data_IF_909678571449
#
_entry.id   IF_909678571449
#
_cell.length_a   1.000
_cell.length_b   1.000
_cell.length_c   1.000
_cell.angle_alpha   90.00
_cell.angle_beta   90.00
_cell.angle_gamma   90.00
#
_symmetry.space_group_name_H-M   'P 1'
#
loop_
_entity.id
_entity.type
_entity.pdbx_description
1 polymer ?
#
# COMPACT_ATOMS: atom_id res chain seq x y z
N UNK A 1 13.48 -7.55 42.61
CA UNK A 1 14.48 -7.30 41.49
C UNK A 1 13.69 -7.16 40.42
N UNK A 2 12.90 -6.69 39.73
CA UNK A 2 12.32 -6.47 38.50
C UNK A 2 12.90 -5.21 37.82
N UNK A 3 13.38 -3.65 38.83
CA UNK A 3 14.14 -3.44 38.20
C UNK A 3 15.47 -3.22 37.91
N UNK A 4 16.20 -4.53 38.35
CA UNK A 4 17.27 -5.00 37.75
C UNK A 4 17.23 -5.34 36.53
N UNK A 5 15.88 -6.30 36.44
CA UNK A 5 16.06 -6.74 35.13
C UNK A 5 16.13 -6.32 34.23
N UNK A 6 15.06 -4.84 34.69
CA UNK A 6 14.34 -4.00 33.65
C UNK A 6 15.86 -2.84 33.25
N UNK A 7 16.37 -2.60 33.96
CA UNK A 7 18.01 -1.63 33.71
C UNK A 7 18.88 -2.42 33.06
N UNK A 8 19.43 -3.53 33.40
CA UNK A 8 19.80 -5.00 32.89
C UNK A 8 19.82 -4.80 30.97
N UNK A 9 18.20 -5.17 31.05
CA UNK A 9 17.34 -5.60 29.49
C UNK A 9 17.82 -3.84 28.76
N UNK A 10 17.29 -3.00 29.39
CA UNK A 10 17.78 -1.27 28.42
C UNK A 10 19.20 -1.59 28.33
N UNK A 11 19.76 -1.26 29.28
CA UNK A 11 21.39 -1.12 28.83
C UNK A 11 21.79 -1.96 27.61
N UNK A 12 21.63 -3.66 27.95
CA UNK A 12 21.92 -4.64 26.93
C UNK A 12 21.44 -4.07 25.35
N UNK A 13 20.33 -3.52 25.19
CA UNK A 13 19.58 -2.97 24.28
C UNK A 13 20.04 -2.14 23.82
N UNK A 14 20.75 -1.31 24.39
CA UNK A 14 20.92 0.11 24.17
C UNK A 14 22.51 0.53 23.39
N UNK A 15 23.14 -1.01 23.97
CA UNK A 15 24.09 -1.37 23.41
C UNK A 15 23.90 -1.80 21.47
N UNK A 16 22.77 -1.88 21.23
CA UNK A 16 22.15 -2.53 19.73
C UNK A 16 22.61 -1.40 18.68
N UNK A 17 23.67 -2.00 17.81
CA UNK A 17 23.15 -0.74 16.84
C UNK A 17 22.08 -0.61 16.03
N UNK A 18 21.24 -1.53 15.92
CA UNK A 18 20.19 -1.61 15.40
C UNK A 18 19.19 -1.60 16.68
N UNK A 19 18.22 -0.53 16.46
CA UNK A 19 17.42 -0.22 17.32
C UNK A 19 15.84 0.02 16.90
N UNK A 20 14.95 -0.67 17.31
CA UNK A 20 13.54 -0.80 17.40
C UNK A 20 12.93 -0.52 18.50
N UNK A 21 11.53 0.34 18.49
CA UNK A 21 10.68 0.25 19.75
C UNK A 21 10.35 -1.42 19.96
N UNK A 22 9.85 -2.37 19.18
CA UNK A 22 9.73 -3.70 19.39
C UNK A 22 10.54 -4.56 20.33
N UNK A 23 11.86 -3.33 20.24
CA UNK A 23 12.47 -4.49 21.54
C UNK A 23 12.26 -3.96 22.75
N UNK A 24 11.33 -3.00 23.07
CA UNK A 24 11.04 -2.93 24.60
C UNK A 24 9.54 -3.06 25.06
N UNK A 25 9.02 -3.73 23.98
CA UNK A 25 7.96 -4.56 23.86
C UNK A 25 7.58 -5.70 24.97
N UNK A 26 8.44 -6.24 25.25
CA UNK A 26 8.59 -7.07 26.43
C UNK A 26 9.04 -6.77 27.68
N UNK A 27 9.20 -5.70 27.35
CA UNK A 27 9.82 -5.11 28.83
C UNK A 27 8.61 -4.19 29.96
N UNK A 28 6.87 -3.76 29.00
CA UNK A 28 6.08 -3.39 28.88
C UNK A 28 5.53 -3.68 30.40
N UNK A 29 4.98 -5.23 30.32
CA UNK A 29 4.64 -5.69 31.72
C UNK A 29 5.13 -5.33 33.04
N UNK A 30 6.29 -5.60 32.94
CA UNK A 30 7.33 -5.05 34.15
C UNK A 30 7.58 -3.92 34.61
N UNK A 31 7.19 -3.21 33.73
CA UNK A 31 7.23 -1.44 33.56
C UNK A 31 5.76 -0.91 34.42
N UNK A 32 5.06 -1.79 33.95
CA UNK A 32 3.04 -1.54 33.98
C UNK A 32 2.85 -1.69 35.84
N UNK A 33 3.84 -2.87 36.27
CA UNK A 33 3.72 -3.42 37.54
C UNK A 33 4.65 -2.75 38.31
N UNK A 34 5.97 -1.96 38.29
CA UNK A 34 6.72 -1.42 39.37
C UNK A 34 5.43 0.32 38.95
N UNK A 35 5.09 0.68 37.79
CA UNK A 35 5.07 1.85 37.54
C UNK A 35 3.59 1.41 38.65
N UNK A 36 2.51 1.07 38.59
CA UNK A 36 1.06 1.06 39.22
C UNK A 36 1.15 1.11 40.79
N UNK A 37 1.81 0.49 41.40
CA UNK A 37 2.14 0.97 43.23
C UNK A 37 2.57 2.16 42.96
N UNK A 38 3.60 2.64 42.63
CA UNK A 38 3.39 4.29 42.44
C UNK A 38 2.10 5.21 41.87
N UNK A 39 1.05 4.80 41.27
CA UNK A 39 0.30 5.30 40.46
C UNK A 39 -1.07 5.02 41.71
N UNK A 40 -0.86 3.89 42.44
CA UNK A 40 -1.74 3.83 43.85
C UNK A 40 -1.81 5.00 44.45
N UNK A 41 -0.76 5.47 45.08
CA UNK A 41 -0.49 6.53 45.77
C UNK A 41 -0.88 8.03 45.33
N UNK A 42 -0.80 7.97 44.30
CA UNK A 42 -1.64 9.08 43.22
C UNK A 42 -2.64 9.59 42.88
N UNK A 43 -3.32 8.09 42.72
CA UNK A 43 -4.35 8.03 42.46
C UNK A 43 -5.92 9.15 43.47
N UNK A 44 -6.26 9.02 44.71
CA UNK A 44 -6.50 9.93 45.61
C UNK A 44 -6.98 11.06 45.34
N UNK A 45 -6.09 12.27 44.86
CA UNK A 45 -6.18 13.33 44.92
C UNK A 45 -6.26 13.89 43.59
N UNK A 46 -5.87 12.95 43.04
CA UNK A 46 -5.33 13.30 41.74
C UNK A 46 -6.53 12.65 40.41
N UNK A 47 -7.40 11.70 40.91
CA UNK A 47 -8.31 10.54 40.22
C UNK A 47 -8.82 11.15 39.24
N UNK A 48 -9.30 12.78 38.87
CA UNK A 48 -9.67 13.49 37.92
C UNK A 48 -8.75 13.83 36.69
N UNK A 49 -7.52 13.74 37.06
CA UNK A 49 -6.41 13.91 35.97
C UNK A 49 -6.12 12.58 35.79
N UNK A 50 -5.95 11.61 35.94
CA UNK A 50 -5.69 9.76 35.67
C UNK A 50 -6.68 9.14 34.78
N UNK A 51 -8.25 10.05 34.62
CA UNK A 51 -9.05 9.52 34.11
C UNK A 51 -9.31 10.50 32.95
N UNK A 52 -8.40 11.75 32.70
CA UNK A 52 -8.29 12.36 31.70
C UNK A 52 -7.16 11.61 31.06
N UNK A 53 -6.64 11.35 31.56
CA UNK A 53 -4.86 10.91 30.24
C UNK A 53 -5.42 9.21 30.09
N UNK A 54 -6.43 8.51 30.92
CA UNK A 54 -7.19 7.38 30.63
C UNK A 54 -7.76 7.77 29.11
N UNK A 55 -8.59 8.20 29.27
CA UNK A 55 -9.67 8.86 27.84
C UNK A 55 -8.82 9.60 26.84
N UNK A 56 -7.57 10.28 26.52
CA UNK A 56 -6.73 10.93 26.13
C UNK A 56 -6.52 9.23 25.52
N UNK A 57 -5.52 8.27 26.12
CA UNK A 57 -4.92 7.16 25.64
C UNK A 57 -6.03 6.36 25.18
N UNK A 58 -7.56 6.12 25.37
CA UNK A 58 -8.78 5.76 24.15
C UNK A 58 -8.81 5.61 23.33
N UNK A 59 -8.79 7.48 23.25
CA UNK A 59 -8.96 7.92 22.13
C UNK A 59 -7.68 7.85 21.10
N UNK A 60 -6.47 8.39 21.49
CA UNK A 60 -5.14 7.86 20.85
C UNK A 60 -5.20 6.02 20.40
N UNK A 61 -5.62 5.42 21.32
CA UNK A 61 -5.68 3.58 20.54
C UNK A 61 -6.33 3.33 19.62
N UNK A 62 -7.75 4.50 19.71
CA UNK A 62 -9.41 4.14 18.82
C UNK A 62 -8.69 5.19 17.43
N UNK A 63 -8.11 6.23 17.61
CA UNK A 63 -7.55 6.96 16.62
C UNK A 63 -6.39 5.95 15.74
N UNK A 64 -5.27 6.12 16.98
CA UNK A 64 -4.19 4.65 15.73
C UNK A 64 -4.89 3.50 15.29
N UNK A 65 -5.46 2.62 16.33
CA UNK A 65 -5.88 1.17 15.86
C UNK A 65 -6.92 1.41 14.52
N UNK A 66 -7.85 2.67 14.42
CA UNK A 66 -9.17 2.68 13.49
C UNK A 66 -8.54 3.23 11.95
N UNK A 67 -7.56 4.47 12.51
CA UNK A 67 -8.03 5.44 11.15
C UNK A 67 -6.32 5.85 10.80
N UNK A 68 -5.33 6.02 11.77
CA UNK A 68 -3.87 6.20 11.31
C UNK A 68 -3.31 4.72 10.40
N UNK A 69 -2.40 4.75 9.36
CA UNK A 69 -2.40 3.97 9.09
C UNK A 69 -2.79 2.89 8.64
N UNK A 70 -4.23 2.60 8.23
CA UNK A 70 -5.33 1.61 8.27
C UNK A 70 -5.20 1.10 6.19
N UNK A 71 -4.71 2.50 5.96
CA UNK A 71 -5.11 2.16 4.27
C UNK A 71 -4.37 0.82 3.82
N UNK A 72 -3.51 -0.02 4.43
CA UNK A 72 -2.85 -0.74 3.15
C UNK A 72 -4.12 -2.25 3.50
N UNK A 73 -4.36 -2.26 4.56
CA UNK A 73 -5.34 -3.42 4.90
C UNK A 73 -6.35 -2.70 4.51
N UNK A 74 -7.43 -1.49 4.05
CA UNK A 74 -8.53 -1.36 3.51
C UNK A 74 -8.76 -1.57 1.75
N UNK A 75 -6.82 -1.55 1.14
CA UNK A 75 -6.48 -1.46 -0.03
C UNK A 75 -6.94 -2.81 -0.32
N UNK A 76 -6.21 -3.78 0.26
CA UNK A 76 -5.93 -5.36 -0.10
C UNK A 76 -7.44 -5.82 0.17
N UNK A 77 -7.94 -5.61 0.64
CA UNK A 77 -9.39 -6.20 0.93
C UNK A 77 -9.98 -5.47 -0.25
N UNK A 78 -9.90 -4.41 -1.01
CA UNK A 78 -10.94 -3.79 -1.77
C UNK A 78 -10.36 -3.98 -2.90
N UNK A 79 -9.01 -4.98 -3.10
CA UNK A 79 -8.09 -5.92 -4.01
C UNK A 79 -9.16 -7.19 -3.63
N UNK A 80 -9.25 -8.00 -2.82
CA UNK A 80 -9.61 -9.18 -2.57
C UNK A 80 -11.01 -9.20 -3.07
N UNK A 81 -11.94 -8.24 -2.46
CA UNK A 81 -13.63 -7.87 -3.50
C UNK A 81 -13.48 -7.95 -4.91
N UNK A 82 -12.72 -7.13 -5.45
CA UNK A 82 -12.63 -6.51 -7.11
C UNK A 82 -12.56 -8.54 -7.73
N UNK A 83 -11.25 -8.85 -6.72
CA UNK A 83 -11.22 -10.50 -7.61
C UNK A 83 -12.20 -11.48 -7.25
N UNK A 84 -12.62 -11.09 -5.99
CA UNK A 84 -13.82 -12.28 -5.86
C UNK A 84 -15.09 -11.98 -6.64
N UNK A 85 -15.41 -10.60 -6.61
CA UNK A 85 -16.65 -10.48 -7.67
C UNK A 85 -16.12 -10.90 -9.08
N UNK A 86 -15.41 -10.88 -9.46
CA UNK A 86 -14.80 -10.91 -11.36
C UNK A 86 -14.82 -12.73 -11.26
N UNK A 87 -14.21 -13.48 -10.68
CA UNK A 87 -14.37 -14.73 -10.04
C UNK A 87 -16.13 -15.29 -10.10
N UNK A 88 -16.54 -14.85 -9.06
CA UNK A 88 -18.48 -15.28 -9.08
C UNK A 88 -18.99 -15.28 -10.13
N UNK A 89 -18.59 -13.51 -11.26
CA UNK A 89 -19.43 -13.65 -12.58
C UNK A 89 -18.72 -14.74 -13.26
N UNK A 90 -17.50 -15.26 -13.60
CA UNK A 90 -16.85 -15.79 -14.59
C UNK A 90 -17.61 -16.84 -14.22
N UNK A 91 -17.61 -17.82 -12.92
CA UNK A 91 -18.21 -18.62 -12.60
C UNK A 91 -19.74 -18.94 -13.05
N UNK A 92 -20.85 -18.05 -12.92
CA UNK A 92 -22.02 -17.80 -12.93
C UNK A 92 -21.82 -17.68 -14.79
N UNK A 93 -21.39 -16.83 -15.50
CA UNK A 93 -21.30 -16.81 -16.93
C UNK A 93 -20.91 -18.77 -17.36
N UNK A 94 -19.90 -19.41 -16.65
CA UNK A 94 -19.38 -20.98 -17.11
C UNK A 94 -20.84 -21.82 -17.17
N UNK A 95 -21.52 -21.34 -15.95
CA UNK A 95 -22.26 -22.26 -15.42
C UNK A 95 -24.04 -21.88 -16.58
N UNK A 96 -23.76 -20.80 -17.24
CA UNK A 96 -24.79 -20.68 -17.82
C UNK A 96 -24.71 -21.44 -19.01
N UNK A 97 -23.32 -21.26 -19.94
CA UNK A 97 -22.90 -21.50 -20.81
C UNK A 97 -22.71 -23.42 -21.29
N UNK A 98 -22.99 -23.95 -19.57
CA UNK A 98 -22.72 -25.11 -19.42
C UNK A 98 -24.40 -25.98 -19.77
N UNK A 99 -25.30 -25.11 -18.89
CA UNK A 99 -26.52 -25.31 -19.15
C UNK A 99 -26.92 -25.00 -20.73
N UNK A 100 -26.66 -24.07 -21.09
CA UNK A 100 -27.07 -23.92 -22.51
C UNK A 100 -26.68 -25.35 -23.33
N UNK A 101 -25.22 -25.69 -23.21
CA UNK A 101 -25.05 -26.98 -23.53
C UNK A 101 -25.11 -27.93 -23.89
N UNK A 102 -25.71 -28.64 -22.20
CA UNK A 102 -26.53 -29.37 -21.38
C UNK A 102 -27.94 -30.50 -22.45
N UNK A 103 -27.09 -30.43 -23.46
CA UNK A 103 -27.84 -31.84 -24.63
C UNK A 103 -27.05 -32.40 -24.92
N UNK A 104 -26.06 -32.82 -24.82
CA UNK A 104 -24.54 -33.81 -24.88
C UNK A 104 -23.88 -33.69 -24.00
N UNK A 105 -23.90 -35.20 -22.98
CA UNK A 105 -22.57 -35.51 -22.17
C UNK A 105 -22.21 -35.11 -21.29
N UNK A 106 -22.62 -35.44 -19.67
CA UNK A 106 -21.93 -35.33 -18.47
C UNK A 106 -20.74 -36.30 -18.17
N UNK A 107 -20.20 -35.50 -18.18
CA UNK A 107 -18.73 -35.93 -17.16
C UNK A 107 -17.38 -35.18 -17.57
N UNK A 108 -17.47 -33.49 -17.28
CA UNK A 108 -16.02 -33.49 -16.91
C UNK A 108 -16.18 -32.59 -16.09
N UNK A 109 -14.92 -33.29 -14.47
CA UNK A 109 -14.87 -32.66 -13.70
C UNK A 109 -14.02 -31.37 -13.27
N UNK A 110 -14.63 -30.01 -13.44
CA UNK A 110 -14.45 -28.60 -13.65
C UNK A 110 -12.87 -28.46 -12.73
N UNK A 111 -12.15 -29.00 -12.33
CA UNK A 111 -10.60 -28.53 -11.83
C UNK A 111 -10.50 -26.99 -11.94
N UNK A 112 -11.11 -26.61 -10.63
CA UNK A 112 -10.82 -24.92 -10.42
C UNK A 112 -9.37 -24.51 -10.58
N UNK A 113 -9.47 -23.64 -11.67
CA UNK A 113 -8.33 -23.42 -12.43
C UNK A 113 -8.00 -21.85 -11.30
N UNK A 114 -6.48 -22.44 -10.59
CA UNK A 114 -6.22 -21.26 -9.96
C UNK A 114 -5.69 -19.94 -10.81
N UNK A 115 -6.72 -18.61 -10.12
CA UNK A 115 -6.36 -17.20 -11.09
C UNK A 115 -5.10 -16.54 -10.65
N UNK A 116 -4.33 -16.43 -11.55
CA UNK A 116 -3.13 -15.93 -10.98
C UNK A 116 -3.38 -13.84 -11.11
N UNK A 117 -2.98 -13.35 -10.14
CA UNK A 117 -2.98 -11.76 -10.15
C UNK A 117 -1.70 -11.46 -9.82
N UNK A 118 -1.45 -10.40 -10.61
CA UNK A 118 -0.56 -9.32 -9.58
C UNK A 118 -0.72 -7.78 -9.37
N UNK A 119 0.29 -7.47 -8.24
CA UNK A 119 -0.24 -6.45 -7.48
C UNK A 119 1.13 -6.09 -7.47
N UNK A 120 1.24 -4.45 -8.21
CA UNK A 120 2.43 -4.23 -7.73
C UNK A 120 2.33 -2.81 -6.40
N UNK A 121 3.17 -2.56 -5.56
CA UNK A 121 2.84 -1.70 -4.62
C UNK A 121 4.07 -0.03 -4.76
N UNK A 122 3.87 0.58 -5.52
CA UNK A 122 4.71 1.86 -5.64
C UNK A 122 4.49 2.74 -4.59
N UNK A 123 5.11 2.30 -3.78
CA UNK A 123 5.17 3.20 -2.44
C UNK A 123 6.60 3.01 -1.78
N UNK A 124 6.61 4.07 -0.23
CA UNK A 124 7.24 3.42 0.35
C UNK A 124 7.33 2.81 1.05
N UNK A 125 8.78 1.98 1.39
CA UNK A 125 8.89 0.58 2.19
C UNK A 125 8.19 0.07 3.24
N UNK A 126 7.84 1.30 4.37
CA UNK A 126 7.58 1.40 5.85
C UNK A 126 6.12 1.50 5.99
N UNK A 127 5.63 2.21 4.51
CA UNK A 127 4.03 1.81 4.25
C UNK A 127 3.49 0.78 3.64
N UNK A 128 4.40 -0.09 3.08
CA UNK A 128 3.48 -1.09 1.88
C UNK A 128 2.76 -2.62 2.92
N UNK A 129 1.99 -2.80 2.47
CA UNK A 129 0.84 -3.09 2.68
C UNK A 129 1.15 -4.70 3.11
N UNK A 130 0.46 -5.03 4.26
CA UNK A 130 0.65 -6.85 4.74
C UNK A 130 -0.10 -7.71 3.98
N UNK A 131 0.86 -8.49 3.06
CA UNK A 131 0.65 -9.54 2.30
C UNK A 131 -0.40 -10.69 3.01
N UNK A 132 -0.83 -10.26 3.95
CA UNK A 132 -1.72 -11.41 5.11
C UNK A 132 -3.17 -11.37 4.55
N UNK A 133 -3.64 -9.85 4.30
CA UNK A 133 -5.09 -9.48 3.06
C UNK A 133 -5.08 -10.20 1.66
N UNK A 134 -4.32 -11.07 0.89
CA UNK A 134 -4.24 -10.96 -0.31
C UNK A 134 -4.05 -12.85 0.00
N UNK A 135 -4.83 -13.17 0.55
CA UNK A 135 -5.33 -14.30 0.47
C UNK A 135 -6.88 -15.56 0.39
N UNK A 136 -7.10 -15.62 -0.87
CA UNK A 136 -8.28 -16.58 -1.65
C UNK A 136 -7.93 -17.81 -1.58
N UNK A 137 -8.75 -18.68 -2.15
CA UNK A 137 -8.96 -20.24 -2.12
C UNK A 137 -8.58 -20.07 -3.86
N UNK A 138 -9.51 -19.34 -4.61
CA UNK A 138 -9.52 -19.88 -6.08
C UNK A 138 -8.69 -18.89 -6.80
N UNK A 139 -7.96 -18.17 -5.97
CA UNK A 139 -6.81 -16.67 -6.38
C UNK A 139 -5.33 -16.64 -5.97
N UNK A 140 -4.12 -16.73 -6.53
CA UNK A 140 -3.18 -16.45 -6.20
C UNK A 140 -2.61 -15.13 -6.13
N UNK A 141 -2.16 -14.64 -5.50
CA UNK A 141 -1.18 -12.73 -5.93
C UNK A 141 0.05 -12.73 -6.13
N UNK A 142 0.61 -12.72 -6.89
CA UNK A 142 1.83 -12.13 -6.84
C UNK A 142 2.11 -10.86 -6.69
N UNK A 143 3.40 -10.26 -5.76
CA UNK A 143 3.16 -9.16 -5.10
C UNK A 143 4.47 -8.89 -5.52
N UNK A 144 4.44 -7.34 -5.91
CA UNK A 144 5.85 -6.62 -6.05
C UNK A 144 5.75 -5.57 -5.22
N UNK A 145 6.81 -5.17 -4.66
CA UNK A 145 7.27 -3.85 -3.89
C UNK A 145 8.44 -3.26 -4.16
N UNK A 146 8.77 -2.03 -3.81
CA UNK A 146 9.91 -1.19 -4.39
C UNK A 146 11.41 -1.64 -3.69
N UNK A 147 12.32 -1.86 -4.11
CA UNK A 147 13.40 -2.08 -2.96
C UNK A 147 13.81 -1.23 -2.31
N UNK A 148 14.32 -1.33 -1.14
CA UNK A 148 14.66 -0.73 0.12
C UNK A 148 15.40 -1.38 1.05
N UNK A 149 16.00 -2.39 0.85
CA UNK A 149 16.38 -3.35 1.54
C UNK A 149 17.46 -2.93 2.53
N UNK A 150 17.82 -3.44 3.59
CA UNK A 150 19.31 -2.61 4.03
C UNK A 150 20.37 -2.76 3.16
N UNK A 151 20.66 -3.96 2.58
CA UNK A 151 21.96 -3.85 1.73
C UNK A 151 21.77 -2.38 0.63
N UNK A 152 20.64 -2.23 -0.06
CA UNK A 152 20.46 -1.41 -0.90
C UNK A 152 20.70 0.42 0.09
N UNK A 153 20.41 0.38 1.77
CA UNK A 153 20.38 1.35 1.80
C UNK A 153 21.50 1.90 2.38
N UNK A 154 22.91 0.28 2.52
CA UNK A 154 23.93 0.37 3.20
C UNK A 154 24.89 0.86 2.00
N UNK A 155 24.51 1.16 0.82
CA UNK A 155 25.50 1.64 -0.31
C UNK A 155 25.33 2.28 -0.67
N UNK A 156 25.86 3.71 -0.09
CA UNK A 156 25.19 5.58 -0.61
C UNK A 156 25.70 5.85 -2.09
N UNK A 157 26.36 4.67 -2.81
CA UNK A 157 26.58 5.08 -4.45
C UNK A 157 25.18 4.17 -5.58
N UNK A 158 24.72 3.90 -4.73
CA UNK A 158 22.95 2.84 -5.09
C UNK A 158 21.78 3.68 -4.85
N UNK A 159 21.10 4.30 -5.61
CA UNK A 159 19.95 4.79 -5.26
C UNK A 159 19.03 3.84 -5.53
N UNK A 160 18.32 3.24 -4.35
CA UNK A 160 17.02 2.61 -4.00
C UNK A 160 16.05 2.49 -5.06
N UNK A 161 15.26 1.47 -5.39
CA UNK A 161 14.11 1.52 -6.17
C UNK A 161 12.77 2.80 -5.66
N UNK A 162 12.29 2.45 -4.18
CA UNK A 162 11.93 3.28 -3.77
C UNK A 162 12.31 4.84 -3.53
N UNK A 163 13.21 5.36 -3.28
CA UNK A 163 14.23 6.62 -3.83
C UNK A 163 13.43 6.98 -4.82
N UNK A 164 14.36 6.65 -5.98
CA UNK A 164 13.80 6.85 -7.41
C UNK A 164 12.54 6.94 -7.71
N UNK A 165 11.34 6.47 -7.01
CA UNK A 165 9.94 6.32 -7.36
C UNK A 165 9.45 7.82 -6.76
N UNK A 166 9.99 7.67 -5.26
CA UNK A 166 10.13 8.78 -4.66
C UNK A 166 10.40 10.68 -5.30
N UNK A 167 11.57 10.04 -6.05
CA UNK A 167 11.98 11.62 -6.63
C UNK A 167 11.53 12.04 -8.48
N UNK A 168 11.23 10.56 -9.14
CA UNK A 168 10.33 11.01 -10.36
C UNK A 168 9.73 9.53 -10.46
N UNK A 169 8.24 9.48 -10.13
CA UNK A 169 7.56 8.47 -10.20
C UNK A 169 7.11 8.13 -12.27
N UNK A 170 7.02 9.20 -12.25
CA UNK A 170 6.30 8.78 -14.35
C UNK A 170 7.76 8.09 -15.00
N UNK A 171 9.16 9.02 -14.55
CA UNK A 171 10.79 8.21 -15.33
C UNK A 171 10.37 6.68 -15.06
N UNK A 172 10.08 6.87 -13.20
CA UNK A 172 10.66 5.13 -12.86
C UNK A 172 9.52 3.95 -13.51
N UNK A 173 8.40 4.91 -13.53
CA UNK A 173 7.24 3.70 -13.95
C UNK A 173 7.42 3.13 -15.73
N UNK A 174 8.20 4.23 -16.87
CA UNK A 174 8.79 4.00 -17.86
C UNK A 174 9.38 3.15 -18.04
N UNK A 175 10.62 3.03 -17.06
CA UNK A 175 11.47 2.15 -17.11
C UNK A 175 11.29 0.79 -16.48
N UNK A 176 10.50 0.59 -15.20
CA UNK A 176 9.94 -0.32 -14.61
C UNK A 176 8.94 -1.58 -15.41
N UNK A 177 7.73 -0.59 -16.34
CA UNK A 177 7.15 -1.64 -17.58
C UNK A 177 7.68 -1.37 -18.81
N UNK A 178 8.69 -0.65 -19.34
CA UNK A 178 9.72 -0.18 -20.42
C UNK A 178 8.63 -0.01 -21.44
N UNK A 179 8.27 1.16 -21.12
CA UNK A 179 7.28 2.27 -21.95
C UNK A 179 7.64 2.71 -23.01
N UNK A 180 7.45 2.63 -24.47
CA UNK A 180 7.95 3.59 -25.39
C UNK A 180 6.73 4.39 -25.84
N UNK A 181 7.19 5.75 -25.60
CA UNK A 181 6.27 7.12 -26.21
C UNK A 181 6.31 6.48 -27.46
N UNK A 182 5.15 6.18 -28.42
CA UNK A 182 5.29 6.95 -29.95
C UNK A 182 4.70 8.34 -29.94
N UNK A 183 5.13 8.86 -30.26
CA UNK A 183 5.19 10.80 -30.66
C UNK A 183 3.81 10.57 -31.06
N UNK A 184 2.69 11.49 -30.02
CA UNK A 184 1.59 12.01 -30.32
C UNK A 184 1.39 12.53 -31.70
N UNK A 185 1.18 12.15 -32.81
CA UNK A 185 1.65 13.54 -33.78
C UNK A 185 -0.19 14.31 -33.38
N UNK A 186 0.26 15.48 -33.71
CA UNK A 186 -0.97 16.91 -33.76
C UNK A 186 -1.24 17.12 -35.66
N UNK A 187 -2.59 16.27 -35.25
CA UNK A 187 -3.31 16.90 -37.20
C UNK A 187 -3.28 18.47 -36.86
N UNK A 188 -2.20 19.00 -37.48
CA UNK A 188 -2.36 20.07 -37.89
C UNK A 188 -4.00 20.06 -38.77
N UNK A 189 -4.53 21.32 -37.62
CA UNK A 189 -5.85 21.58 -38.22
C UNK A 189 -7.24 21.49 -37.76
N UNK A 190 -7.64 21.27 -37.09
CA UNK A 190 -9.22 21.17 -36.32
C UNK A 190 -8.96 20.80 -34.72
N UNK A 191 -9.79 21.62 -34.31
CA UNK A 191 -10.43 22.09 -32.31
C UNK A 191 -9.29 21.57 -31.58
N UNK A 192 -8.91 22.34 -30.46
CA UNK A 192 -7.82 22.36 -29.46
C UNK A 192 -8.47 21.52 -28.36
N UNK A 193 -9.42 20.51 -28.45
CA UNK A 193 -9.67 19.19 -27.52
C UNK A 193 -10.20 17.56 -27.88
N UNK A 194 -9.73 17.40 -28.91
CA UNK A 194 -9.29 16.14 -28.62
C UNK A 194 -8.16 15.88 -29.35
N UNK A 195 -6.69 15.65 -28.27
CA UNK A 195 -5.12 14.90 -28.62
C UNK A 195 -5.56 13.36 -28.94
N UNK A 196 -5.88 12.09 -29.97
CA UNK A 196 -5.91 11.16 -29.60
C UNK A 196 -4.48 10.63 -29.86
N UNK A 197 -3.72 10.73 -28.64
CA UNK A 197 -2.40 9.96 -28.65
C UNK A 197 -2.64 8.01 -28.92
N UNK A 198 -1.92 7.20 -29.35
CA UNK A 198 -2.03 5.94 -29.37
C UNK A 198 -1.66 5.70 -28.18
N UNK A 199 -2.63 4.35 -27.42
CA UNK A 199 -2.65 3.47 -26.39
C UNK A 199 -0.67 3.18 -26.13
N UNK A 200 -0.34 3.13 -25.30
CA UNK A 200 1.06 2.84 -24.67
C UNK A 200 1.35 1.52 -24.87
N UNK A 201 2.77 1.19 -25.32
CA UNK A 201 2.90 -0.34 -25.70
C UNK A 201 3.76 -0.70 -24.32
N UNK A 202 3.38 -1.19 -23.15
CA UNK A 202 4.48 -2.05 -22.00
C UNK A 202 5.38 -2.69 -23.10
N UNK A 203 6.62 -2.92 -23.02
CA UNK A 203 7.46 -4.35 -22.77
C UNK A 203 7.89 -5.08 -21.66
N UNK A 204 7.44 -4.65 -20.44
CA UNK A 204 6.96 -5.74 -19.58
C UNK A 204 5.60 -5.96 -19.61
N UNK A 205 5.23 -7.43 -18.82
CA UNK A 205 4.32 -7.34 -18.10
C UNK A 205 3.53 -6.23 -17.07
N UNK A 206 2.70 -5.67 -17.51
CA UNK A 206 1.59 -4.55 -17.05
C UNK A 206 1.18 -5.63 -15.72
N UNK A 207 0.72 -5.07 -14.09
CA UNK A 207 0.41 -5.64 -13.17
C UNK A 207 -1.29 -5.68 -13.40
N UNK A 208 -2.05 -6.72 -12.79
CA UNK A 208 -3.44 -5.99 -12.66
C UNK A 208 -4.01 -4.89 -12.04
N UNK A 209 -3.46 -4.70 -10.88
CA UNK A 209 -3.60 -3.85 -9.78
C UNK A 209 -2.44 -3.08 -9.47
N UNK A 210 -2.19 -1.52 -9.07
CA UNK A 210 -1.48 -1.30 -9.07
C UNK A 210 -1.73 -0.19 -7.70
N UNK A 211 -0.68 -0.23 -6.59
CA UNK A 211 -1.54 0.69 -5.84
C UNK A 211 -0.47 1.70 -5.88
N UNK A 212 -0.66 2.99 -5.08
CA UNK A 212 0.20 4.41 -5.37
C UNK A 212 -0.33 5.27 -4.40
N UNK A 213 0.90 5.86 -4.02
CA UNK A 213 0.10 7.36 -2.75
C UNK A 213 -0.16 8.56 -3.77
N UNK A 214 -0.99 9.18 -3.46
CA UNK A 214 -2.09 10.27 -4.29
C UNK A 214 -0.45 11.18 -4.51
N UNK A 215 0.45 11.90 -3.85
CA UNK A 215 1.10 12.69 -4.44
C UNK A 215 2.00 12.24 -5.67
N UNK A 216 2.11 10.85 -5.78
CA UNK A 216 3.00 10.10 -6.88
C UNK A 216 1.86 10.09 -8.01
N UNK A 217 0.65 9.81 -7.64
CA UNK A 217 -0.40 9.95 -8.34
C UNK A 217 -0.31 10.59 -9.87
N UNK A 218 -0.53 11.90 -8.57
CA UNK A 218 -1.03 13.32 -9.40
C UNK A 218 0.52 13.53 -10.38
N UNK A 219 1.43 12.92 -10.40
CA UNK A 219 2.72 13.10 -11.21
C UNK A 219 2.44 11.99 -12.70
N UNK A 220 1.69 10.97 -12.38
CA UNK A 220 1.71 9.92 -13.11
C UNK A 220 0.44 9.32 -13.59
N UNK A 221 -0.77 9.99 -13.49
CA UNK A 221 -2.17 9.78 -14.03
C UNK A 221 -1.91 9.76 -15.40
N UNK A 222 -1.40 10.37 -16.07
CA UNK A 222 -1.42 10.68 -17.75
C UNK A 222 -1.20 9.42 -18.09
N UNK A 223 0.56 8.83 -17.54
CA UNK A 223 0.68 7.31 -18.02
C UNK A 223 -0.19 6.31 -17.66
N UNK A 224 -0.26 6.35 -16.44
CA UNK A 224 -1.24 5.38 -15.99
C UNK A 224 -2.75 5.20 -16.47
N UNK A 225 -3.43 6.37 -16.81
CA UNK A 225 -4.56 6.75 -17.76
C UNK A 225 -4.57 6.12 -19.30
N UNK A 226 -3.68 6.35 -19.74
CA UNK A 226 -2.89 5.80 -21.10
C UNK A 226 -2.76 4.30 -20.84
N UNK A 227 -2.42 3.67 -20.06
CA UNK A 227 -1.93 2.39 -19.90
C UNK A 227 -3.32 1.88 -19.59
N UNK A 228 -4.37 2.08 -19.30
CA UNK A 228 -5.56 1.68 -19.30
C UNK A 228 -6.03 1.44 -17.75
N UNK A 229 -4.93 2.02 -16.85
CA UNK A 229 -5.72 1.97 -15.61
C UNK A 229 -6.71 2.96 -14.76
N UNK A 230 -7.58 2.80 -14.33
CA UNK A 230 -8.75 2.93 -13.48
C UNK A 230 -8.70 3.02 -11.93
N UNK A 231 -9.02 3.82 -11.45
CA UNK A 231 -9.48 4.53 -9.70
C UNK A 231 -9.93 3.38 -9.50
N UNK A 232 -9.69 2.39 -8.78
CA UNK A 232 -10.88 1.46 -7.78
C UNK A 232 -11.10 1.52 -6.62
N UNK A 233 -10.42 2.45 -6.03
CA UNK A 233 -10.70 2.98 -4.75
C UNK A 233 -9.36 4.23 -4.14
N UNK A 234 -9.93 5.02 -3.03
CA UNK A 234 -8.75 5.80 -2.19
C UNK A 234 -8.81 5.51 -1.45
N UNK A 235 -8.06 5.30 -0.19
CA UNK A 235 -7.85 5.14 1.32
C UNK A 235 -6.86 5.72 1.56
N UNK A 236 -7.76 6.47 2.94
CA UNK A 236 -6.86 7.56 3.77
C UNK A 236 -5.61 6.86 4.98
N UNK A 237 -4.64 7.34 4.68
CA UNK A 237 -3.18 6.69 5.02
C UNK A 237 -2.91 7.15 6.49
N UNK A 238 -2.68 9.08 6.55
CA UNK A 238 -2.04 9.53 7.15
C UNK A 238 -2.45 10.67 6.72
N UNK A 239 -2.39 11.75 8.08
CA UNK A 239 -2.45 13.50 7.99
C UNK A 239 -0.81 13.21 7.68
N UNK A 240 -0.45 14.06 6.87
CA UNK A 240 0.80 14.70 6.60
C UNK A 240 1.51 15.47 7.71
N UNK A 241 2.59 14.78 8.73
CA UNK A 241 3.48 16.07 9.40
C UNK A 241 3.74 17.04 9.40
N UNK A 242 3.91 17.88 9.66
CA UNK A 242 4.88 18.92 9.48
C UNK A 242 6.51 19.16 9.76
N UNK A 243 6.73 18.73 8.69
CA UNK A 243 8.05 18.65 8.36
C UNK A 243 8.87 19.74 8.77
N UNK A 244 9.72 19.62 10.18
CA UNK A 244 10.83 20.80 10.40
C UNK A 244 11.89 20.95 9.73
N UNK A 245 12.01 21.27 8.55
CA UNK A 245 13.02 21.49 8.14
C UNK A 245 14.21 22.08 8.50
N UNK A 246 15.17 21.24 9.08
CA UNK A 246 16.61 22.37 9.43
C UNK A 246 16.81 22.21 8.08
N UNK A 247 16.71 23.39 7.80
CA UNK A 247 17.36 24.70 6.86
C UNK A 247 17.85 24.41 5.68
N UNK A 248 16.60 24.91 4.58
CA UNK A 248 17.15 25.93 3.69
C UNK A 248 15.69 26.06 3.00
N UNK A 249 15.86 27.25 2.64
CA UNK A 249 14.78 28.21 2.34
C UNK A 249 13.92 27.50 0.91
N UNK A 250 12.91 27.43 0.70
CA UNK A 250 11.94 27.58 -0.47
C UNK A 250 10.88 28.37 -0.32
N UNK A 251 10.33 28.60 -1.07
CA UNK A 251 8.82 29.59 -1.41
C UNK A 251 7.72 29.37 -1.38
N UNK A 252 6.50 30.09 -0.61
CA UNK A 252 5.23 30.59 0.10
C UNK A 252 4.46 29.44 -0.93
N UNK A 253 4.15 28.25 0.33
CA UNK A 253 2.58 27.37 -0.96
C UNK A 253 2.53 26.17 0.50
N UNK A 254 3.42 25.39 0.63
CA UNK A 254 3.26 24.32 1.61
C UNK A 254 2.82 23.80 2.91
N UNK A 255 1.87 25.01 3.29
CA UNK A 255 2.18 25.32 4.66
C UNK A 255 0.90 24.56 5.26
N UNK A 256 0.10 23.89 4.32
CA UNK A 256 -1.32 23.23 4.68
C UNK A 256 -0.83 21.67 5.06
N UNK A 257 -1.25 20.72 6.03
CA UNK A 257 -0.79 19.48 5.83
C UNK A 257 -2.19 18.91 5.19
N UNK A 258 -1.26 18.06 4.14
CA UNK A 258 -2.00 17.70 3.41
C UNK A 258 -2.50 16.03 4.19
N UNK A 259 -3.82 15.25 3.66
CA UNK A 259 -3.68 13.76 3.97
C UNK A 259 -3.15 12.93 2.76
N UNK A 260 -2.28 12.14 3.50
CA UNK A 260 -1.43 11.28 2.52
C UNK A 260 -2.91 10.01 3.11
N UNK A 261 -3.18 9.97 1.06
CA UNK A 261 -4.26 8.95 1.09
C UNK A 261 -3.58 7.49 -0.04
N UNK A 262 -4.04 6.63 -0.17
CA UNK A 262 -3.70 5.20 -0.78
C UNK A 262 -4.34 5.07 -1.77
N UNK A 263 -4.00 4.97 -3.08
CA UNK A 263 -4.90 4.89 -4.24
C UNK A 263 -4.60 3.68 -4.84
N UNK A 264 -5.75 2.52 -5.08
CA UNK A 264 -5.39 1.04 -5.74
C UNK A 264 -6.14 1.74 -6.95
N UNK A 265 -5.39 1.00 -8.10
CA UNK A 265 -5.94 0.83 -9.64
C UNK A 265 -5.60 -0.30 -10.45
N UNK A 266 -7.03 -0.27 -10.91
CA UNK A 266 -7.10 -1.49 -12.05
C UNK A 266 -6.92 -1.74 -13.41
N UNK A 267 -6.41 -2.03 -14.04
CA UNK A 267 -6.61 -2.69 -15.72
C UNK A 267 -8.20 -3.43 -15.63
N UNK A 268 -8.61 -3.24 -16.64
CA UNK A 268 -10.49 -4.16 -17.03
C UNK A 268 -9.87 -5.35 -16.62
N UNK A 269 -10.63 -6.19 -16.30
CA UNK A 269 -10.50 -7.54 -16.58
C UNK A 269 -10.99 -8.08 -17.81
N UNK A 270 -10.19 -7.48 -18.97
CA UNK A 270 -10.68 -7.96 -20.45
C UNK A 270 -10.05 -9.20 -20.61
N UNK A 271 -10.10 -10.37 -20.57
CA UNK A 271 -9.93 -11.52 -20.84
C UNK A 271 -8.54 -12.33 -20.66
N UNK A 272 -8.23 -12.69 -19.61
CA UNK A 272 -7.00 -13.28 -19.09
C UNK A 272 -6.65 -14.54 -20.02
N UNK A 273 -7.46 -14.87 -20.94
CA UNK A 273 -6.93 -15.64 -22.01
C UNK A 273 -5.87 -15.27 -23.47
N UNK A 274 -5.71 -14.14 -23.18
CA UNK A 274 -4.53 -12.98 -24.01
C UNK A 274 -3.48 -12.23 -23.79
N UNK A 275 -3.04 -12.92 -22.20
CA UNK A 275 -1.77 -12.87 -22.06
C UNK A 275 -0.57 -13.66 -21.66
N UNK A 276 -0.94 -14.27 -22.32
CA UNK A 276 0.13 -15.88 -22.41
C UNK A 276 -0.15 -16.17 -23.63
N UNK A 277 0.99 -15.63 -24.40
CA UNK A 277 1.84 -16.00 -25.28
C UNK A 277 3.19 -15.78 -25.16
#
# INVERSE_FOLDING_TARGET
>A
NLWIILACYIALHSLSPHKEFRFILPMLPIICILCGRHVQSFLGPRRRLMLLAALANVIAVVFLGCYHQRAPIDVNRSITDAVGNSLRFAHVQATIEANRNTSRDMSTSTSASLSTYRVDYLMGCHSAPLLSHLHMQHARFITKTLDCSPSCRSNPSVNCESDRFHHDPTNFIHELYGIQESSCESEDGGDASARTCPALEAQHSLPDFLVIMSPQLEQAEQILSRLGYTQLGQFFHAISGVGIMQGEAIEDGDLMGGTDELLALQVPFTDHRVRFS
#
